data_IF_128233678992
#
_entry.id   IF_128233678992
#
_cell.length_a   1.000
_cell.length_b   1.000
_cell.length_c   1.000
_cell.angle_alpha   90.00
_cell.angle_beta   90.00
_cell.angle_gamma   90.00
#
_symmetry.space_group_name_H-M   'P 1'
#
loop_
_entity.id
_entity.type
_entity.pdbx_description
1 polymer ?
#
# COMPACT_ATOMS: atom_id res chain seq x y z
N UNK A 1 -25.74 5.22 -4.33
CA UNK A 1 -26.30 5.37 -5.78
C UNK A 1 -25.04 5.97 -6.65
N UNK A 2 -24.54 5.43 -8.05
CA UNK A 2 -23.42 6.22 -8.45
C UNK A 2 -24.13 6.97 -10.06
N UNK A 3 -24.28 8.42 -9.75
CA UNK A 3 -25.12 9.10 -9.67
C UNK A 3 -23.99 10.56 -9.98
N UNK A 4 -24.63 11.53 -10.82
CA UNK A 4 -24.02 12.44 -11.00
C UNK A 4 -24.06 13.18 -9.66
N UNK A 5 -24.83 13.18 -9.20
CA UNK A 5 -25.49 13.98 -7.45
C UNK A 5 -24.41 13.56 -7.00
N UNK A 6 -23.89 12.27 -7.20
CA UNK A 6 -22.79 11.60 -6.14
C UNK A 6 -21.47 11.49 -6.74
N UNK A 7 -20.97 12.62 -7.28
CA UNK A 7 -19.96 12.50 -7.73
C UNK A 7 -19.65 11.88 -8.87
N UNK A 8 -20.11 10.79 -9.77
CA UNK A 8 -19.55 10.62 -10.90
C UNK A 8 -19.62 10.81 -12.13
N UNK A 9 -18.91 11.41 -12.78
CA UNK A 9 -18.51 11.49 -14.38
C UNK A 9 -18.87 11.21 -15.36
N UNK A 10 -18.79 9.61 -15.16
CA UNK A 10 -18.75 8.88 -16.68
C UNK A 10 -19.19 7.38 -16.26
N UNK A 11 -19.16 6.52 -17.37
CA UNK A 11 -19.34 4.90 -17.17
C UNK A 11 -20.45 4.72 -17.16
N UNK A 12 -20.77 2.98 -17.28
CA UNK A 12 -21.79 2.38 -17.17
C UNK A 12 -21.24 1.26 -16.11
N UNK A 13 -20.59 0.75 -15.15
CA UNK A 13 -20.16 0.09 -14.30
C UNK A 13 -19.99 -1.26 -14.83
N UNK A 14 -19.66 -1.28 -15.86
CA UNK A 14 -19.04 -2.49 -16.36
C UNK A 14 -17.36 -2.67 -16.79
N UNK A 15 -16.95 -3.41 -16.63
CA UNK A 15 -15.14 -3.65 -16.46
C UNK A 15 -14.87 -3.05 -17.60
N UNK A 16 -15.22 -2.89 -18.62
CA UNK A 16 -14.76 -2.15 -20.19
C UNK A 16 -15.10 -0.56 -20.29
N UNK A 17 -16.00 -0.06 -19.26
CA UNK A 17 -16.97 1.23 -19.05
C UNK A 17 -16.96 1.23 -17.64
N UNK A 18 -16.29 1.34 -16.68
CA UNK A 18 -16.77 1.21 -15.43
C UNK A 18 -16.95 2.80 -15.07
N UNK A 19 -17.84 2.73 -13.68
CA UNK A 19 -17.66 4.24 -13.17
C UNK A 19 -17.10 5.05 -12.85
N UNK A 20 -16.84 5.89 -13.23
CA UNK A 20 -15.80 7.27 -13.07
C UNK A 20 -15.74 8.62 -11.96
N UNK A 21 -15.19 8.61 -10.85
CA UNK A 21 -14.94 9.05 -10.15
C UNK A 21 -14.12 10.06 -9.66
N UNK A 22 -13.94 11.46 -10.12
CA UNK A 22 -12.44 12.22 -10.46
C UNK A 22 -12.69 13.60 -10.68
N UNK A 23 -11.20 13.92 -10.02
CA UNK A 23 -10.86 15.33 -9.75
C UNK A 23 -11.70 15.96 -8.71
N UNK A 24 -11.92 15.44 -7.70
CA UNK A 24 -12.54 16.18 -6.40
C UNK A 24 -11.26 16.57 -5.46
N UNK A 25 -11.45 17.68 -4.66
CA UNK A 25 -10.49 17.70 -3.78
C UNK A 25 -11.79 17.98 -2.39
N UNK A 26 -11.52 17.40 -1.74
CA UNK A 26 -12.40 17.01 -0.33
C UNK A 26 -11.82 16.92 0.78
N UNK A 27 -12.16 18.26 1.23
CA UNK A 27 -11.58 18.25 2.50
C UNK A 27 -12.58 17.88 3.69
N UNK A 28 -12.95 16.61 4.47
CA UNK A 28 -13.80 15.85 5.13
C UNK A 28 -14.26 16.59 7.01
N UNK A 29 -13.36 17.34 6.74
CA UNK A 29 -13.12 18.70 8.28
C UNK A 29 -13.83 17.74 9.48
N UNK A 30 -13.80 16.56 9.49
CA UNK A 30 -13.97 15.35 10.74
C UNK A 30 -15.16 14.60 10.50
N UNK A 31 -15.71 14.78 8.85
CA UNK A 31 -17.10 13.93 9.15
C UNK A 31 -15.87 12.68 8.87
N UNK A 32 -16.54 11.32 8.96
CA UNK A 32 -16.05 9.92 9.41
C UNK A 32 -15.61 9.87 7.84
N UNK A 33 -16.10 9.74 6.91
CA UNK A 33 -15.64 9.67 5.57
C UNK A 33 -15.76 10.73 4.14
N UNK A 34 -15.15 10.66 3.44
CA UNK A 34 -14.60 11.57 2.59
C UNK A 34 -15.70 11.22 1.34
N UNK A 35 -15.13 9.50 0.75
CA UNK A 35 -16.05 8.53 0.36
C UNK A 35 -16.13 7.41 0.54
N UNK A 36 -17.66 7.31 0.64
CA UNK A 36 -17.73 5.57 0.91
C UNK A 36 -18.83 5.10 0.01
N UNK A 37 -18.36 3.78 -0.10
CA UNK A 37 -19.08 2.82 -1.42
C UNK A 37 -19.20 1.84 -0.98
N UNK A 38 -20.30 1.19 -0.72
CA UNK A 38 -20.81 -0.04 -0.22
C UNK A 38 -21.45 -0.90 -0.94
N UNK A 39 -21.50 -2.58 -1.06
CA UNK A 39 -21.83 -3.37 -1.67
C UNK A 39 -22.35 -3.56 -2.93
N UNK A 40 -21.61 -3.42 -3.86
CA UNK A 40 -21.59 -3.03 -5.42
C UNK A 40 -20.40 -4.09 -6.01
N UNK A 41 -20.70 -4.65 -6.82
CA UNK A 41 -19.55 -5.41 -8.25
C UNK A 41 -19.72 -5.16 -9.23
N UNK A 42 -20.52 -3.68 -9.21
CA UNK A 42 -20.00 -3.04 -10.50
C UNK A 42 -18.22 -2.09 -10.72
N UNK A 43 -17.70 -2.59 -11.69
CA UNK A 43 -16.80 -1.53 -11.46
C UNK A 43 -16.55 -0.38 -11.33
N UNK A 44 -15.65 0.50 -10.85
CA UNK A 44 -15.69 1.64 -10.76
C UNK A 44 -14.44 2.37 -10.57
N UNK A 45 -13.70 3.19 -11.15
CA UNK A 45 -12.15 4.21 -10.84
C UNK A 45 -12.74 5.25 -9.84
N UNK A 46 -12.02 5.79 -8.90
CA UNK A 46 -11.50 7.04 -8.48
C UNK A 46 -10.56 7.56 -8.56
N UNK A 47 -9.96 8.44 -9.48
CA UNK A 47 -8.73 8.73 -9.70
C UNK A 47 -8.83 10.33 -10.00
N UNK A 48 -7.28 10.95 -9.60
CA UNK A 48 -7.26 12.47 -9.12
C UNK A 48 -7.93 13.37 -8.15
N UNK A 49 -7.90 12.32 -6.93
CA UNK A 49 -8.95 12.79 -6.08
C UNK A 49 -8.00 13.32 -5.17
N UNK A 50 -8.19 14.04 -4.47
CA UNK A 50 -7.51 14.49 -3.02
C UNK A 50 -8.21 14.43 -1.91
N UNK A 51 -8.11 13.50 -0.67
CA UNK A 51 -8.99 13.77 0.47
C UNK A 51 -8.23 13.58 1.49
N UNK A 52 -8.61 14.80 2.61
CA UNK A 52 -7.78 15.34 4.06
C UNK A 52 -8.58 15.15 4.60
N UNK A 53 -8.72 14.76 6.39
CA UNK A 53 -9.36 15.33 7.46
C UNK A 53 -10.54 14.63 8.06
N UNK A 54 -10.63 13.47 7.41
CA UNK A 54 -11.41 12.21 7.63
C UNK A 54 -11.27 11.40 9.07
N UNK A 55 -12.65 12.40 9.68
CA UNK A 55 -11.84 11.20 11.07
C UNK A 55 -12.25 9.85 11.12
N UNK A 56 -12.48 8.69 10.12
CA UNK A 56 -12.45 7.41 10.08
C UNK A 56 -11.63 7.09 8.92
N UNK A 57 -11.99 6.88 7.88
CA UNK A 57 -11.31 6.74 6.78
C UNK A 57 -11.89 7.97 5.19
N UNK A 58 -10.45 8.50 4.56
CA UNK A 58 -10.78 9.19 3.41
C UNK A 58 -11.83 8.38 2.28
N UNK A 59 -11.31 7.08 2.37
CA UNK A 59 -11.86 6.42 1.21
C UNK A 59 -12.35 4.68 2.34
N UNK A 60 -13.38 4.93 2.27
CA UNK A 60 -14.72 3.42 2.57
C UNK A 60 -15.34 2.65 1.67
N UNK A 61 -14.57 1.52 1.81
CA UNK A 61 -14.77 0.35 0.61
C UNK A 61 -15.38 -0.73 1.51
N UNK A 62 -16.67 -1.13 1.46
CA UNK A 62 -17.04 -2.48 1.83
C UNK A 62 -18.29 -3.21 1.42
N UNK A 63 -17.83 -4.69 0.87
CA UNK A 63 -18.08 -5.55 0.54
C UNK A 63 -18.43 -5.11 -1.36
N UNK A 64 -17.44 -4.78 -1.41
CA UNK A 64 -16.74 -4.51 -3.08
C UNK A 64 -15.95 -4.98 -3.92
N UNK A 65 -15.79 -4.92 -5.22
CA UNK A 65 -15.14 -5.80 -5.65
C UNK A 65 -14.93 -4.78 -7.04
N UNK A 66 -13.63 -5.08 -8.16
CA UNK A 66 -13.77 -4.15 -9.36
C UNK A 66 -13.52 -2.63 -8.90
N UNK A 67 -13.40 -2.23 -7.88
CA UNK A 67 -12.33 -0.99 -7.32
C UNK A 67 -11.08 -0.59 -8.46
N UNK A 68 -10.96 0.16 -8.52
CA UNK A 68 -9.84 0.84 -9.34
C UNK A 68 -9.55 2.23 -8.67
N UNK A 69 -8.59 2.35 -7.91
CA UNK A 69 -8.06 3.70 -7.39
C UNK A 69 -7.10 4.30 -7.55
N UNK A 70 -6.67 5.16 -8.06
CA UNK A 70 -5.39 5.16 -8.87
C UNK A 70 -4.83 7.42 -9.17
N UNK A 71 -4.01 7.64 -9.02
CA UNK A 71 -3.19 8.91 -8.86
C UNK A 71 -4.07 9.88 -7.56
N UNK A 72 -4.56 8.99 -6.35
CA UNK A 72 -4.48 10.16 -5.29
C UNK A 72 -4.23 10.43 -4.30
N UNK A 73 -4.46 11.72 -3.88
CA UNK A 73 -3.46 11.62 -2.43
C UNK A 73 -4.80 11.97 -1.28
N UNK A 74 -4.07 11.14 -0.13
CA UNK A 74 -4.88 10.96 0.94
C UNK A 74 -3.74 11.75 2.40
N UNK A 75 -4.37 12.89 2.56
CA UNK A 75 -3.62 13.44 3.93
C UNK A 75 -4.66 14.03 4.89
N UNK A 76 -3.50 13.24 5.92
CA UNK A 76 -3.77 13.85 7.16
C UNK A 76 -5.32 13.01 7.98
N UNK A 77 -5.94 12.47 7.30
CA UNK A 77 -6.99 10.98 7.84
C UNK A 77 -6.80 10.57 8.54
N UNK A 78 -7.71 10.10 9.49
CA UNK A 78 -7.52 8.60 10.32
C UNK A 78 -6.79 7.85 9.20
N UNK A 79 -7.71 6.98 8.69
CA UNK A 79 -7.27 5.91 7.79
C UNK A 79 -7.18 6.50 6.18
N UNK A 80 -6.19 6.55 5.64
CA UNK A 80 -6.40 6.94 4.25
C UNK A 80 -7.76 6.21 3.03
N UNK A 81 -7.22 4.68 2.95
CA UNK A 81 -8.41 3.49 2.82
C UNK A 81 -8.63 2.76 3.31
N UNK A 82 -9.76 2.54 3.65
CA UNK A 82 -10.52 1.18 4.33
C UNK A 82 -10.97 0.17 3.73
N UNK A 83 -10.38 -0.95 3.40
CA UNK A 83 -11.54 -2.26 2.83
C UNK A 83 -11.86 -3.19 3.57
N UNK A 84 -13.25 -3.10 3.62
CA UNK A 84 -13.89 -4.56 4.20
C UNK A 84 -14.91 -5.08 3.83
N UNK A 85 -14.63 -6.59 3.86
CA UNK A 85 -14.79 -7.84 2.95
C UNK A 85 -14.99 -7.40 1.51
N UNK A 86 -13.68 -6.92 1.46
CA UNK A 86 -13.69 -6.44 -0.50
C UNK A 86 -12.41 -7.29 -0.88
N UNK A 87 -12.85 -7.42 -1.90
CA UNK A 87 -11.70 -8.27 -3.10
C UNK A 87 -11.50 -7.86 -4.35
N UNK A 88 -10.76 -7.70 -4.91
CA UNK A 88 -10.29 -7.54 -6.59
C UNK A 88 -10.18 -6.01 -6.45
N UNK A 89 -9.64 -5.39 -5.99
CA UNK A 89 -9.56 -4.23 -6.08
C UNK A 89 -7.60 -3.56 -6.39
N UNK A 90 -7.85 -2.78 -7.10
CA UNK A 90 -6.37 -1.89 -7.41
C UNK A 90 -6.38 -0.93 -6.84
N UNK A 91 -5.03 0.06 -6.10
CA UNK A 91 -5.01 0.83 -5.22
C UNK A 91 -3.21 1.18 -5.99
N UNK A 92 -3.14 2.28 -7.23
CA UNK A 92 -1.93 2.55 -7.96
C UNK A 92 -1.59 3.83 -8.37
N UNK A 93 -0.29 4.21 -7.94
CA UNK A 93 0.16 5.58 -7.96
C UNK A 93 -0.25 6.32 -6.95
N UNK A 94 -0.86 6.35 -5.82
CA UNK A 94 -1.46 6.89 -5.08
C UNK A 94 -0.40 7.30 -3.89
N UNK A 95 -0.82 8.11 -3.27
CA UNK A 95 0.28 8.81 -2.51
C UNK A 95 -0.30 8.98 -0.84
N UNK A 96 0.00 8.14 0.31
CA UNK A 96 -0.39 8.17 1.62
C UNK A 96 0.22 9.48 2.24
N UNK A 97 0.05 10.42 2.84
CA UNK A 97 0.95 11.40 4.01
C UNK A 97 -0.35 11.41 5.19
N UNK A 98 0.68 11.31 5.82
CA UNK A 98 0.48 12.06 7.39
C UNK A 98 -0.95 11.28 7.40
N UNK A 99 -1.40 10.09 7.40
CA UNK A 99 -2.26 9.14 8.08
C UNK A 99 -1.99 8.56 9.54
N UNK A 100 -2.90 8.21 10.17
CA UNK A 100 -2.37 7.36 11.31
C UNK A 100 -2.41 5.96 10.54
N UNK A 101 -3.06 5.59 9.83
CA UNK A 101 -3.59 4.27 9.00
C UNK A 101 -3.36 4.63 7.89
N UNK A 102 -2.30 4.50 6.62
CA UNK A 102 -2.54 4.66 5.02
C UNK A 102 -3.35 3.68 4.23
N UNK A 103 -3.17 2.22 4.80
CA UNK A 103 -4.34 1.55 4.04
C UNK A 103 -4.52 0.44 5.38
N UNK A 104 -5.93 0.16 5.52
CA UNK A 104 -6.55 -1.14 6.85
C UNK A 104 -6.86 -2.15 5.92
N UNK A 105 -7.20 -3.15 5.71
CA UNK A 105 -7.89 -3.92 4.93
C UNK A 105 -8.16 -5.02 6.59
N UNK A 106 -9.73 -5.46 6.67
CA UNK A 106 -10.12 -6.41 7.21
C UNK A 106 -11.08 -7.11 6.50
N UNK A 107 -10.57 -8.44 6.60
CA UNK A 107 -10.92 -9.57 5.74
C UNK A 107 -11.18 -9.42 4.76
N UNK A 108 -10.14 -8.99 3.76
CA UNK A 108 -10.50 -8.66 2.73
C UNK A 108 -8.97 -8.99 1.88
N UNK A 109 -9.41 -9.87 0.60
CA UNK A 109 -8.49 -10.88 0.33
C UNK A 109 -8.25 -10.37 -1.64
N UNK A 110 -7.28 -11.07 -2.14
CA UNK A 110 -7.32 -10.86 -3.08
C UNK A 110 -7.10 -9.06 -4.35
N UNK A 111 -6.45 -8.28 -3.09
CA UNK A 111 -6.18 -6.87 -3.81
C UNK A 111 -4.84 -6.39 -4.00
N UNK A 112 -4.49 -5.38 -4.45
CA UNK A 112 -3.74 -4.98 -5.18
C UNK A 112 -3.20 -3.66 -5.04
N UNK A 113 -1.96 -3.16 -4.43
CA UNK A 113 -1.09 -2.26 -3.99
C UNK A 113 -0.45 -1.97 -4.87
N UNK A 114 -0.43 -1.28 -5.63
CA UNK A 114 0.81 -0.64 -6.62
C UNK A 114 1.70 0.51 -7.11
N UNK A 115 3.25 0.80 -6.93
CA UNK A 115 3.60 1.65 -7.29
C UNK A 115 2.81 3.18 -6.50
N UNK A 116 2.35 2.64 -4.76
CA UNK A 116 1.92 3.95 -4.45
C UNK A 116 3.09 4.51 -3.10
N UNK A 117 2.64 5.64 -2.77
CA UNK A 117 3.88 6.31 -2.06
C UNK A 117 3.31 6.36 -0.63
N UNK A 118 3.90 6.11 0.74
CA UNK A 118 3.60 6.43 2.09
C UNK A 118 4.84 6.99 2.47
N UNK A 119 4.24 8.27 2.95
CA UNK A 119 4.83 9.23 3.56
C UNK A 119 4.95 10.37 4.55
N UNK A 120 4.86 10.62 5.78
CA UNK A 120 4.92 9.83 6.68
C UNK A 120 3.48 8.83 7.15
N UNK A 121 3.28 8.02 7.53
CA UNK A 121 2.40 7.20 8.36
C UNK A 121 2.28 6.49 10.02
N UNK A 122 1.91 6.44 11.17
CA UNK A 122 1.96 5.56 12.08
C UNK A 122 1.94 4.21 11.50
N UNK A 123 0.97 3.50 10.75
CA UNK A 123 1.04 2.10 9.89
C UNK A 123 0.82 2.77 8.56
N UNK A 124 2.09 2.31 7.50
CA UNK A 124 1.61 2.51 6.17
C UNK A 124 0.45 1.80 5.49
N UNK A 125 0.50 0.05 5.75
CA UNK A 125 -0.21 -1.03 4.90
C UNK A 125 -0.24 -1.73 6.53
N UNK A 126 -1.65 -1.78 6.60
CA UNK A 126 -2.34 -3.02 7.77
C UNK A 126 -3.49 -4.38 7.14
N UNK A 127 -3.11 -5.03 7.46
CA UNK A 127 -3.79 -6.24 7.29
C UNK A 127 -4.41 -6.71 8.51
N UNK A 128 -5.34 -7.28 8.93
CA UNK A 128 -6.21 -8.13 9.75
C UNK A 128 -7.19 -8.73 8.70
N UNK A 129 -6.80 -10.42 9.06
CA UNK A 129 -7.70 -11.40 8.47
C UNK A 129 -7.54 -11.17 7.12
N UNK A 130 -6.20 -11.18 6.36
CA UNK A 130 -6.83 -10.46 5.05
C UNK A 130 -4.92 -11.57 4.39
N UNK A 131 -5.85 -12.28 3.14
CA UNK A 131 -5.21 -12.76 2.87
C UNK A 131 -5.03 -12.83 1.39
N UNK A 132 -3.68 -13.31 0.44
CA UNK A 132 -3.77 -13.59 -0.71
C UNK A 132 -3.32 -12.47 -1.46
N UNK A 133 -3.22 -10.78 -0.68
CA UNK A 133 -3.06 -9.81 -1.42
C UNK A 133 -1.57 -9.59 -2.04
N UNK A 134 -1.71 -8.64 -2.58
CA UNK A 134 -0.05 -8.25 -3.62
C UNK A 134 -0.28 -7.00 -3.50
N UNK A 135 1.25 -6.48 -2.64
CA UNK A 135 1.57 -5.18 -2.13
C UNK A 135 3.21 -5.53 -3.56
N UNK A 136 3.22 -4.51 -4.27
CA UNK A 136 4.34 -4.53 -5.48
C UNK A 136 4.67 -3.08 -5.65
N UNK A 137 5.96 -3.14 -5.61
CA UNK A 137 6.84 -1.80 -6.09
C UNK A 137 6.56 -0.33 -5.27
N UNK A 138 5.95 -0.73 -4.28
CA UNK A 138 5.30 0.70 -3.36
C UNK A 138 7.16 1.39 -2.77
N UNK A 139 7.02 2.33 -2.58
CA UNK A 139 7.73 3.39 -2.03
C UNK A 139 7.19 3.67 -0.30
N UNK A 140 7.86 2.61 1.02
CA UNK A 140 7.10 3.22 2.00
C UNK A 140 8.58 3.58 2.85
N UNK A 141 8.28 4.98 3.87
CA UNK A 141 8.94 5.40 4.16
C UNK A 141 8.57 6.49 5.54
N UNK A 142 9.59 6.86 6.24
CA UNK A 142 9.06 7.02 7.73
C UNK A 142 7.48 7.00 8.39
N UNK A 143 7.54 6.26 8.11
CA UNK A 143 6.50 5.34 9.01
C UNK A 143 6.96 4.87 10.75
N UNK A 144 5.99 4.52 11.30
CA UNK A 144 6.40 4.05 12.81
C UNK A 144 6.05 2.46 12.44
N UNK A 145 5.21 2.07 11.43
CA UNK A 145 4.92 0.74 11.14
C UNK A 145 4.42 0.49 9.44
N UNK A 146 5.99 0.03 8.60
CA UNK A 146 5.78 0.05 7.38
C UNK A 146 4.45 -1.09 7.16
N UNK A 147 4.63 -2.43 6.98
CA UNK A 147 3.64 -2.90 7.10
C UNK A 147 3.25 -3.77 7.81
N UNK A 148 1.99 -4.07 8.84
CA UNK A 148 1.74 -4.64 10.26
C UNK A 148 0.93 -6.21 9.48
N UNK A 149 0.73 -7.25 9.57
CA UNK A 149 0.24 -8.41 9.81
C UNK A 149 -0.30 -9.26 10.51
N UNK A 150 -1.40 -9.61 11.12
CA UNK A 150 -1.95 -10.25 12.11
C UNK A 150 -2.80 -10.90 11.94
N UNK A 151 -3.54 -11.70 12.45
CA UNK A 151 -4.90 -12.75 12.71
C UNK A 151 -4.87 -13.70 11.60
N UNK A 152 -3.91 -14.57 11.07
CA UNK A 152 -4.11 -15.23 10.10
C UNK A 152 -4.46 -14.65 8.78
N UNK A 153 -3.69 -13.36 8.67
CA UNK A 153 -2.64 -13.25 7.08
C UNK A 153 -2.09 -13.87 6.59
N UNK A 154 -2.11 -14.35 5.62
CA UNK A 154 -1.62 -15.30 4.95
C UNK A 154 -0.96 -15.44 3.41
N UNK A 155 -0.08 -15.66 3.11
CA UNK A 155 0.23 -15.56 1.49
C UNK A 155 0.25 -14.79 0.74
N UNK A 156 0.22 -12.99 1.68
CA UNK A 156 0.28 -12.21 0.76
C UNK A 156 1.62 -12.38 -0.03
N UNK A 157 1.73 -11.35 -0.86
CA UNK A 157 2.70 -11.24 -1.77
C UNK A 157 3.37 -10.00 -1.90
N UNK A 158 4.26 -9.56 -1.13
CA UNK A 158 5.19 -8.43 -1.13
C UNK A 158 6.67 -8.38 -2.03
N UNK A 159 6.53 -7.91 -3.04
CA UNK A 159 8.02 -7.54 -3.61
C UNK A 159 8.32 -6.57 -4.44
N UNK A 160 9.55 -6.03 -4.40
CA UNK A 160 10.08 -4.79 -5.14
C UNK A 160 9.53 -4.03 -4.58
N UNK A 161 9.45 -3.66 -3.31
CA UNK A 161 9.42 -2.20 -2.49
C UNK A 161 10.24 -2.21 -1.83
N UNK A 162 10.38 -0.46 -1.70
CA UNK A 162 11.43 0.17 -0.84
C UNK A 162 10.84 0.70 0.24
N UNK A 163 11.17 -0.30 1.49
CA UNK A 163 11.11 0.48 3.13
C UNK A 163 12.18 1.50 3.15
N UNK A 164 11.87 2.40 3.99
CA UNK A 164 13.31 3.36 4.01
C UNK A 164 13.03 4.34 5.57
N UNK A 165 13.67 4.32 6.23
CA UNK A 165 13.83 5.32 7.06
C UNK A 165 12.47 4.82 8.08
N UNK A 166 12.12 3.28 8.04
CA UNK A 166 10.83 3.25 9.18
C UNK A 166 11.22 2.78 10.19
N UNK A 167 10.54 2.89 11.36
CA UNK A 167 10.80 2.76 12.73
C UNK A 167 10.96 0.72 13.03
N UNK A 168 9.91 0.41 12.10
CA UNK A 168 9.69 -0.90 11.76
C UNK A 168 9.46 -1.33 10.66
N UNK A 169 10.05 -1.73 10.00
CA UNK A 169 10.04 -2.01 8.15
C UNK A 169 8.76 -3.45 8.18
N UNK A 170 8.57 -4.41 8.63
CA UNK A 170 7.63 -5.26 8.79
C UNK A 170 7.34 -5.99 9.69
N UNK A 171 5.99 -6.33 10.28
CA UNK A 171 5.96 -7.34 11.26
C UNK A 171 4.79 -8.46 10.50
N UNK A 172 5.07 -9.82 10.78
CA UNK A 172 3.89 -10.86 10.55
C UNK A 172 4.12 -11.78 11.43
N UNK A 173 2.57 -12.27 11.94
CA UNK A 173 2.63 -13.47 12.56
C UNK A 173 1.98 -14.96 11.82
N UNK A 174 2.40 -14.98 10.40
CA UNK A 174 1.70 -15.88 9.56
C UNK A 174 2.52 -15.71 8.20
N UNK A 175 3.00 -16.88 7.46
CA UNK A 175 3.72 -16.79 6.70
C UNK A 175 2.93 -16.25 5.43
N UNK A 176 4.02 -15.29 4.93
CA UNK A 176 3.53 -14.49 3.62
C UNK A 176 5.27 -14.54 3.14
N UNK A 177 4.94 -14.22 1.65
CA UNK A 177 5.93 -14.09 0.46
C UNK A 177 6.67 -12.87 0.31
N UNK A 178 8.14 -12.90 0.50
CA UNK A 178 8.42 -11.26 0.22
C UNK A 178 9.62 -10.94 -0.65
N UNK A 179 9.58 -12.61 -1.51
CA UNK A 179 10.78 -12.48 -2.60
C UNK A 179 9.54 -13.40 -4.05
N UNK A 180 10.57 -13.20 -4.93
CA UNK A 180 9.75 -13.95 -6.11
C UNK A 180 10.97 -15.16 -6.58
N UNK A 181 11.71 -15.52 -5.94
CA UNK A 181 12.63 -16.52 -6.18
C UNK A 181 13.81 -15.85 -7.18
N UNK A 182 13.04 -14.41 -7.32
CA UNK A 182 14.62 -13.75 -8.12
C UNK A 182 15.27 -12.62 -7.17
N UNK A 183 14.26 -11.91 -6.79
CA UNK A 183 14.07 -10.60 -6.42
C UNK A 183 13.21 -10.13 -5.26
N UNK A 184 13.56 -9.45 -4.63
CA UNK A 184 13.03 -9.06 -3.37
C UNK A 184 12.39 -7.62 -2.92
N UNK A 185 12.81 -7.59 -1.71
CA UNK A 185 12.56 -5.64 -1.64
C UNK A 185 13.49 -5.09 -1.00
N UNK A 186 13.57 -4.00 -1.40
CA UNK A 186 14.94 -3.18 -0.76
C UNK A 186 14.83 -2.69 1.05
N UNK A 187 15.32 -3.19 1.73
CA UNK A 187 15.18 -2.73 3.25
C UNK A 187 16.35 -1.64 3.98
N UNK A 188 15.80 -0.19 3.66
CA UNK A 188 16.69 0.50 4.07
C UNK A 188 17.18 0.30 5.09
N UNK A 189 18.92 0.63 5.19
CA UNK A 189 19.89 0.51 6.36
C UNK A 189 20.23 -1.44 6.87
N UNK A 190 19.38 -1.82 5.56
CA UNK A 190 20.17 -3.47 5.72
C UNK A 190 21.33 -3.60 4.76
N UNK A 191 22.47 -4.11 5.46
CA UNK A 191 23.56 -4.35 4.49
C UNK A 191 24.48 -5.93 4.67
N UNK A 192 24.51 -6.64 3.48
CA UNK A 192 25.30 -7.85 3.73
C UNK A 192 26.80 -7.93 2.48
N UNK A 193 26.82 -8.76 2.22
CA UNK A 193 27.68 -9.22 1.54
C UNK A 193 27.10 -9.77 -0.14
N UNK A 194 27.32 -8.84 -1.05
CA UNK A 194 26.90 -9.04 -2.13
C UNK A 194 27.87 -9.73 -2.91
N UNK A 195 28.65 -10.76 -3.08
CA UNK A 195 29.35 -11.69 -4.01
C UNK A 195 30.24 -12.12 -4.95
N UNK A 196 28.50 -11.79 -5.67
CA UNK A 196 28.86 -12.30 -6.89
C UNK A 196 28.43 -10.72 -7.85
N UNK A 197 28.03 -9.59 -7.42
CA UNK A 197 27.72 -8.44 -7.78
C UNK A 197 26.77 -7.94 -8.69
N UNK A 198 25.51 -9.04 -8.25
CA UNK A 198 24.30 -9.15 -9.06
C UNK A 198 23.50 -8.14 -8.36
N UNK A 199 23.56 -7.15 -7.59
CA UNK A 199 23.02 -6.56 -7.22
C UNK A 199 21.73 -6.88 -5.86
N UNK A 200 21.85 -8.25 -5.42
CA UNK A 200 20.98 -9.04 -4.50
C UNK A 200 21.88 -8.68 -3.49
N UNK A 201 21.78 -9.24 -1.96
CA UNK A 201 22.62 -9.66 -0.92
C UNK A 201 22.16 -10.99 -0.50
N UNK A 202 23.72 -11.73 -0.84
CA UNK A 202 23.51 -13.19 -0.24
C UNK A 202 22.99 -13.68 0.86
N UNK A 203 23.08 -12.77 2.04
CA UNK A 203 22.03 -12.86 3.04
C UNK A 203 20.46 -12.46 3.08
N UNK A 204 19.52 -13.47 3.45
CA UNK A 204 18.30 -12.78 3.67
C UNK A 204 18.20 -12.02 4.83
N UNK A 205 17.05 -11.36 4.80
CA UNK A 205 16.18 -10.33 5.71
C UNK A 205 15.21 -10.86 6.16
N UNK A 206 15.21 -11.17 7.55
CA UNK A 206 14.42 -11.96 8.32
C UNK A 206 13.11 -10.89 8.45
N UNK A 207 12.29 -11.14 8.35
CA UNK A 207 11.06 -10.64 8.80
C UNK A 207 10.41 -11.09 9.97
N UNK A 208 10.48 -12.62 10.26
CA UNK A 208 9.81 -12.79 11.89
C UNK A 208 10.85 -14.04 12.16
N UNK A 209 10.97 -14.54 13.63
CA UNK A 209 11.50 -15.44 14.35
C UNK A 209 10.97 -16.81 13.11
N UNK A 210 10.19 -16.54 13.59
CA UNK A 210 9.72 -18.13 12.92
C UNK A 210 9.56 -18.05 11.53
N UNK A 211 10.35 -17.57 10.54
CA UNK A 211 10.86 -18.44 9.28
C UNK A 211 10.74 -17.31 8.07
N UNK A 212 10.15 -16.61 8.49
CA UNK A 212 9.42 -15.30 7.31
C UNK A 212 10.63 -14.48 6.86
N UNK A 213 10.87 -14.42 6.00
CA UNK A 213 11.84 -14.12 5.32
C UNK A 213 12.17 -13.40 3.96
N UNK A 214 12.53 -12.53 3.44
CA UNK A 214 12.80 -11.94 2.05
C UNK A 214 14.55 -12.88 1.78
N UNK A 215 14.23 -13.85 0.73
CA UNK A 215 15.74 -14.48 0.45
C UNK A 215 16.66 -13.69 -0.57
N UNK A 216 15.96 -12.80 -1.27
CA UNK A 216 16.87 -12.17 -2.32
C UNK A 216 16.64 -10.50 -1.94
N UNK A 217 16.97 -9.79 -1.09
CA UNK A 217 17.14 -8.30 -0.74
C UNK A 217 17.93 -7.56 -1.38
N UNK A 218 17.11 -6.63 -2.32
CA UNK A 218 17.99 -5.91 -3.11
C UNK A 218 19.15 -4.97 -2.56
N UNK A 219 20.57 -4.99 -3.06
CA UNK A 219 21.37 -3.54 -2.68
C UNK A 219 20.81 -1.93 -3.10
N UNK A 220 20.17 -1.84 -4.21
CA UNK A 220 19.62 -0.71 -4.48
C UNK A 220 17.87 -0.97 -5.26
N UNK A 221 17.57 0.24 -5.18
CA UNK A 221 15.88 0.37 -5.30
C UNK A 221 15.87 1.98 -6.31
N UNK A 222 15.13 1.46 -7.10
CA UNK A 222 14.92 2.94 -8.46
C UNK A 222 14.63 3.96 -7.59
N UNK A 223 13.47 3.86 -6.65
CA UNK A 223 12.79 4.78 -6.18
C UNK A 223 13.97 5.49 -4.66
N UNK A 224 14.84 4.46 -4.43
CA UNK A 224 16.05 5.13 -3.19
C UNK A 224 17.11 5.77 -3.76
N UNK A 225 17.57 7.63 -3.55
CA UNK A 225 18.47 7.74 -4.29
C UNK A 225 19.71 7.36 -3.68
N UNK A 226 20.65 7.31 -4.28
CA UNK A 226 22.29 7.07 -4.28
C UNK A 226 22.45 7.63 -3.31
N UNK A 227 23.26 6.71 -1.88
CA UNK A 227 24.54 7.86 -1.31
C UNK A 227 25.07 8.83 -2.40
N UNK A 228 25.59 10.16 -1.61
CA UNK A 228 26.55 10.91 -1.99
C UNK A 228 27.56 9.65 -2.03
N UNK A 229 28.92 10.01 -3.36
CA UNK A 229 30.07 9.75 -3.40
C UNK A 229 30.93 9.67 -1.99
N UNK A 230 31.78 8.91 -1.50
CA UNK A 230 32.31 8.77 -0.12
C UNK A 230 33.41 10.12 -0.42
N UNK A 231 32.86 11.13 0.56
CA UNK A 231 34.21 12.16 0.32
C UNK A 231 35.68 12.00 0.65
N UNK A 232 36.13 12.28 0.41
CA UNK A 232 37.71 11.83 0.49
C UNK A 232 38.02 12.14 1.78
N UNK A 233 38.40 11.36 2.73
CA UNK A 233 39.09 11.80 4.48
C UNK A 233 39.93 12.96 3.84
N UNK A 234 40.18 13.70 4.23
CA UNK A 234 41.47 14.90 3.80
C UNK A 234 42.21 14.91 5.33
#
# INVERSE_FOLDING_TARGET
EFTVENGVCSGQGTLDDPYVIAGWIIDAGYDDYGIRIHGTTRAFRIEDVEISGAARSAIYLSYVTNAEISDCDFVGNWTGITFNFARFNQIIGCTFASNTDGIHFYFSNENQIMNCRFEPNDTAIWFDASDQNQVLNNYVSKAHMAIYMNFASAGNFIVGNAFVDNLHHAYTDDPNVWDDGQEGNYWGGYQAIDADEDGIWDSPFEISNDGDQDNFPRVTHPLVAAPPPAACDI
#
